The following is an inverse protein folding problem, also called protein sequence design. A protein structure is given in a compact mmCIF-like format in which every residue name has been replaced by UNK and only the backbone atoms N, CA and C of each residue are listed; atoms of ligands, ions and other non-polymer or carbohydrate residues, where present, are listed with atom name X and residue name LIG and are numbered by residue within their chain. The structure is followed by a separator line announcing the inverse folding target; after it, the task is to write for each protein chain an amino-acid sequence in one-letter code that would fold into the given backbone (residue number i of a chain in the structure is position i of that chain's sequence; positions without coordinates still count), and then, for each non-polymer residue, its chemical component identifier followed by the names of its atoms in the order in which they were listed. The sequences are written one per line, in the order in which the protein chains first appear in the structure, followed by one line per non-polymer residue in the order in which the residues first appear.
data_IF_636581337803
#
_entry.id   IF_636581337803
#
_cell.length_a   1.000
_cell.length_b   1.000
_cell.length_c   1.000
_cell.angle_alpha   90.00
_cell.angle_beta   90.00
_cell.angle_gamma   90.00
#
_symmetry.space_group_name_H-M   'P 1'
#
loop_
_entity.id
_entity.type
_entity.pdbx_description
1 polymer ?
#
# COMPACT_ATOMS: atom_id res chain seq x y z
N UNK A 1 6.64 8.66 -10.83
CA UNK A 1 7.78 8.02 -11.95
C UNK A 1 9.24 8.09 -10.96
N UNK A 2 10.09 7.10 -11.37
CA UNK A 2 11.09 7.17 -11.09
C UNK A 2 11.95 7.32 -12.58
N UNK A 3 12.50 8.32 -12.88
CA UNK A 3 13.26 9.12 -13.91
C UNK A 3 14.53 7.87 -13.98
N UNK A 4 14.96 8.09 -13.05
CA UNK A 4 16.60 7.52 -12.78
C UNK A 4 16.18 5.95 -12.97
N UNK A 5 15.24 4.99 -13.57
CA UNK A 5 15.13 3.67 -13.53
C UNK A 5 15.09 3.62 -15.16
N UNK A 6 16.35 3.02 -15.83
CA UNK A 6 15.66 2.35 -17.53
C UNK A 6 14.82 2.27 -18.06
N UNK A 7 14.37 2.40 -19.13
CA UNK A 7 12.75 1.91 -19.73
C UNK A 7 12.81 0.51 -19.23
N UNK A 8 11.37 -0.25 -19.38
CA UNK A 8 11.16 -1.30 -18.73
C UNK A 8 11.41 -2.11 -17.61
N UNK A 9 11.89 -0.98 -16.77
CA UNK A 9 12.60 -1.94 -15.54
C UNK A 9 11.46 -1.50 -14.24
N UNK A 10 10.09 -1.25 -14.77
CA UNK A 10 9.26 -0.40 -13.58
C UNK A 10 9.48 1.48 -13.08
N UNK A 11 9.71 2.07 -14.09
CA UNK A 11 9.89 3.30 -14.07
C UNK A 11 8.56 3.63 -14.16
N UNK A 12 7.96 3.77 -14.09
CA UNK A 12 6.53 4.14 -13.60
C UNK A 12 5.56 3.34 -12.79
N UNK A 13 4.71 3.67 -11.89
CA UNK A 13 4.20 3.17 -10.36
C UNK A 13 2.89 3.95 -10.44
N UNK A 14 1.99 3.84 -10.29
CA UNK A 14 0.50 3.90 -9.54
C UNK A 14 0.75 4.42 -8.34
N UNK A 15 -0.13 4.98 -7.97
CA UNK A 15 -1.07 5.38 -6.92
C UNK A 15 -2.32 4.81 -6.98
N UNK A 16 -2.54 4.14 -5.65
CA UNK A 16 -4.22 3.72 -5.40
C UNK A 16 -5.45 4.15 -5.78
N UNK A 17 -4.95 5.15 -4.75
CA UNK A 17 -5.62 6.56 -4.16
C UNK A 17 -4.69 7.81 -3.72
N UNK A 18 -5.28 9.08 -4.96
CA UNK A 18 -4.53 10.31 -4.16
C UNK A 18 -5.64 11.08 -3.84
N UNK A 19 -5.74 11.06 -2.37
CA UNK A 19 -6.57 12.86 -2.10
C UNK A 19 -5.72 13.97 -2.22
N UNK A 20 -6.42 14.55 -2.58
CA UNK A 20 -6.28 16.24 -3.08
C UNK A 20 -7.04 16.66 -1.91
N UNK A 21 -6.19 17.61 -1.75
CA UNK A 21 -6.68 18.91 -0.40
C UNK A 21 -7.94 19.45 -1.03
N UNK A 22 -9.09 19.40 0.09
CA UNK A 22 -10.15 20.07 -0.18
C UNK A 22 -10.37 21.17 0.43
N UNK A 23 -11.17 21.71 0.23
CA UNK A 23 -11.54 23.35 0.97
C UNK A 23 -11.14 23.73 2.18
N UNK A 24 -10.64 24.00 3.06
CA UNK A 24 -10.32 23.99 4.43
C UNK A 24 -9.49 22.97 5.37
N UNK A 25 -9.10 21.99 4.24
CA UNK A 25 -8.41 20.77 4.64
C UNK A 25 -6.90 20.94 5.17
N UNK A 26 -6.17 20.36 5.41
CA UNK A 26 -4.61 20.67 5.60
C UNK A 26 -3.81 19.64 5.18
N UNK A 27 -4.23 18.14 4.88
CA UNK A 27 -3.45 17.13 4.38
C UNK A 27 -3.89 16.37 2.60
N UNK A 28 -2.82 16.71 2.54
CA UNK A 28 -2.74 15.03 1.00
C UNK A 28 -2.62 14.07 1.59
N UNK A 29 -3.17 13.09 1.19
CA UNK A 29 -3.60 11.72 1.58
C UNK A 29 -3.33 10.36 0.40
N UNK A 30 -2.24 9.88 0.57
CA UNK A 30 -2.12 9.12 -0.20
C UNK A 30 -2.75 7.69 0.36
N UNK A 31 -3.33 6.51 -0.59
CA UNK A 31 -3.88 5.34 0.00
C UNK A 31 -3.17 4.01 -0.64
N UNK A 32 -3.08 3.17 0.17
CA UNK A 32 -2.61 1.65 -0.72
C UNK A 32 -3.68 1.08 -0.09
N UNK A 33 -4.12 -0.09 -1.29
CA UNK A 33 -5.32 -0.62 -0.96
C UNK A 33 -4.83 -2.51 -1.15
N UNK A 34 -5.19 -2.89 -0.01
CA UNK A 34 -4.58 -4.19 -0.28
C UNK A 34 -5.84 -4.97 0.24
N UNK A 35 -5.62 -6.55 -0.35
CA UNK A 35 -6.77 -7.32 0.03
C UNK A 35 -6.40 -8.75 0.48
N UNK A 36 -7.18 -9.42 1.81
CA UNK A 36 -6.85 -10.77 2.12
C UNK A 36 -7.96 -10.94 1.65
N UNK A 37 -7.85 -12.49 0.92
CA UNK A 37 -8.84 -13.46 0.69
C UNK A 37 -9.59 -14.21 1.51
N UNK A 38 -10.74 -14.73 1.99
CA UNK A 38 -10.69 -15.55 2.83
C UNK A 38 -10.43 -17.19 2.71
N UNK A 39 -9.82 -17.28 1.16
CA UNK A 39 -9.46 -18.39 0.90
C UNK A 39 -8.19 -18.55 1.28
N UNK A 40 -7.34 -17.45 1.53
CA UNK A 40 -6.00 -17.54 1.88
C UNK A 40 -6.04 -17.46 3.37
N UNK A 41 -7.03 -17.72 4.39
CA UNK A 41 -6.73 -17.82 5.85
C UNK A 41 -7.64 -19.19 6.47
N UNK A 42 -7.76 -20.03 5.57
CA UNK A 42 -7.90 -21.48 5.24
C UNK A 42 -7.12 -22.45 5.28
N UNK A 43 -6.27 -23.69 5.73
CA UNK A 43 -5.83 -24.03 5.40
C UNK A 43 -5.84 -25.70 4.82
N UNK A 44 -5.03 -26.33 3.74
CA UNK A 44 -6.08 -27.15 3.46
C UNK A 44 -7.04 -28.03 3.41
N UNK A 45 -8.07 -26.75 3.58
CA UNK A 45 -9.51 -27.97 3.49
C UNK A 45 -10.32 -26.82 2.30
N UNK A 46 -11.41 -28.04 1.54
CA UNK A 46 -12.11 -27.08 0.78
C UNK A 46 -13.65 -26.84 1.78
N UNK A 47 -13.59 -25.49 1.61
CA UNK A 47 -14.33 -24.57 1.98
C UNK A 47 -15.37 -24.32 1.15
N UNK A 48 -16.84 -24.73 1.46
CA UNK A 48 -18.11 -24.49 0.26
C UNK A 48 -18.25 -22.46 0.77
N UNK A 49 -19.27 -22.08 0.10
CA UNK A 49 -19.67 -20.40 -0.28
C UNK A 49 -20.11 -20.87 1.81
N UNK A 50 -20.77 -21.31 2.10
CA UNK A 50 -21.54 -20.78 3.30
C UNK A 50 -20.28 -20.52 4.33
N UNK A 51 -19.33 -21.37 3.92
CA UNK A 51 -18.41 -21.82 5.28
C UNK A 51 -17.25 -20.46 5.35
N UNK A 52 -16.81 -19.96 4.13
CA UNK A 52 -16.82 -18.53 3.86
C UNK A 52 -17.44 -17.69 4.32
N UNK A 53 -19.01 -17.65 4.02
CA UNK A 53 -19.12 -16.83 4.40
C UNK A 53 -19.72 -16.60 6.14
N UNK A 54 -19.47 -17.53 6.50
CA UNK A 54 -19.48 -17.81 8.10
C UNK A 54 -18.07 -17.27 9.10
N UNK A 55 -17.18 -17.91 7.94
CA UNK A 55 -15.91 -17.07 8.27
C UNK A 55 -15.76 -15.64 8.42
N UNK A 56 -16.53 -14.75 7.07
CA UNK A 56 -16.54 -13.67 7.36
C UNK A 56 -17.21 -13.06 8.04
N UNK A 57 -18.20 -13.74 8.56
CA UNK A 57 -18.75 -12.99 9.52
C UNK A 57 -18.58 -13.43 10.91
N UNK A 58 -17.68 -14.48 11.06
CA UNK A 58 -16.74 -14.44 12.48
C UNK A 58 -15.76 -13.03 12.60
N UNK A 59 -14.92 -13.14 11.45
CA UNK A 59 -14.00 -12.08 10.92
C UNK A 59 -14.32 -10.45 11.10
N UNK A 60 -15.56 -10.20 10.74
CA UNK A 60 -16.16 -8.50 10.90
C UNK A 60 -16.03 -8.50 13.00
N UNK A 61 -16.59 -9.75 13.60
CA UNK A 61 -16.55 -9.55 15.05
C UNK A 61 -15.16 -9.58 15.36
N UNK A 62 -14.11 -10.26 14.72
CA UNK A 62 -12.94 -10.52 15.82
C UNK A 62 -11.97 -8.98 16.45
N UNK A 63 -11.70 -9.35 17.28
CA UNK A 63 -10.47 -8.43 18.00
C UNK A 63 -9.57 -8.10 16.88
N UNK A 64 -8.42 -7.01 16.66
CA UNK A 64 -7.78 -6.63 15.33
C UNK A 64 -6.57 -7.35 16.04
N UNK A 65 -6.39 -7.76 17.75
CA UNK A 65 -4.91 -8.15 17.59
C UNK A 65 -4.89 -9.74 17.42
N UNK A 66 -5.83 -10.67 17.82
CA UNK A 66 -6.35 -12.07 17.39
C UNK A 66 -6.60 -11.94 16.33
N UNK A 67 -7.26 -10.97 15.24
CA UNK A 67 -7.20 -11.24 13.52
C UNK A 67 -5.84 -10.94 12.95
N UNK A 68 -4.73 -9.97 13.33
CA UNK A 68 -3.52 -10.10 12.88
C UNK A 68 -2.42 -11.03 12.94
N UNK A 69 -2.55 -12.15 14.42
CA UNK A 69 -1.98 -13.19 14.45
C UNK A 69 -2.81 -14.87 14.11
N UNK A 70 -3.80 -13.97 12.94
CA UNK A 70 -3.96 -15.67 11.69
C UNK A 70 -3.35 -15.94 10.97
N UNK A 71 -3.52 -17.19 10.65
CA UNK A 71 -2.10 -17.82 9.38
C UNK A 71 -2.84 -17.00 8.55
N UNK A 72 -2.10 -16.56 7.62
CA UNK A 72 -3.03 -16.36 6.06
C UNK A 72 -1.33 -17.45 5.17
N UNK A 73 -2.38 -17.46 3.98
CA UNK A 73 -1.05 -18.03 3.14
C UNK A 73 -1.55 -17.38 2.04
N UNK A 74 -0.50 -17.36 0.90
CA UNK A 74 -0.64 -16.96 -0.47
C UNK A 74 0.45 -17.55 -1.49
N UNK A 75 -0.16 -17.60 -2.99
CA UNK A 75 1.03 -17.81 -3.53
C UNK A 75 1.44 -17.03 -4.20
N UNK A 76 3.15 -16.72 -3.83
CA UNK A 76 3.76 -15.75 -4.29
C UNK A 76 4.38 -16.24 -5.45
N UNK A 77 4.32 -15.44 -6.77
CA UNK A 77 4.67 -14.80 -8.16
C UNK A 77 6.22 -15.15 -8.09
N UNK A 78 6.80 -13.83 -7.30
CA UNK A 78 8.52 -14.26 -6.99
C UNK A 78 9.30 -15.31 -6.62
N UNK A 79 8.60 -16.32 -5.39
CA UNK A 79 9.54 -17.23 -5.32
C UNK A 79 8.89 -18.55 -6.08
N UNK A 80 7.87 -18.57 -6.98
CA UNK A 80 6.95 -19.53 -7.32
C UNK A 80 6.68 -20.59 -6.25
N UNK A 81 6.06 -20.24 -4.94
CA UNK A 81 5.42 -21.00 -4.17
C UNK A 81 4.20 -20.17 -3.20
N UNK A 82 4.01 -20.96 -2.60
CA UNK A 82 3.13 -20.72 -1.53
C UNK A 82 3.76 -20.08 -0.24
N UNK A 83 3.42 -19.02 -0.01
CA UNK A 83 4.03 -18.80 1.35
C UNK A 83 2.89 -18.83 2.72
N UNK A 84 3.29 -18.62 3.78
CA UNK A 84 2.50 -19.23 4.60
C UNK A 84 3.10 -17.88 5.89
N UNK A 85 2.47 -17.01 6.40
CA UNK A 85 2.62 -16.10 7.25
C UNK A 85 1.88 -15.69 8.42
N UNK A 86 1.55 -14.78 8.60
CA UNK A 86 0.77 -13.99 9.66
C UNK A 86 0.13 -12.79 8.72
N UNK A 87 -1.34 -12.38 9.29
CA UNK A 87 -1.70 -11.16 8.70
C UNK A 87 -1.03 -9.58 9.28
N UNK A 88 -0.89 -9.64 10.55
CA UNK A 88 0.11 -8.89 10.70
C UNK A 88 1.36 -8.50 10.26
N UNK A 89 1.92 -9.40 10.03
CA UNK A 89 3.61 -9.80 9.41
C UNK A 89 3.60 -9.36 8.03
N UNK A 90 2.14 -9.39 6.91
CA UNK A 90 1.77 -9.06 5.79
C UNK A 90 1.57 -7.70 5.68
N UNK A 91 0.80 -7.32 6.75
CA UNK A 91 0.50 -5.66 6.75
C UNK A 91 2.14 -5.08 7.32
N UNK A 92 2.91 -5.58 7.78
CA UNK A 92 4.22 -4.63 8.35
C UNK A 92 4.98 -5.03 6.88
N UNK A 93 5.10 -6.02 6.16
CA UNK A 93 5.56 -6.31 4.80
C UNK A 93 5.22 -5.30 4.03
N UNK A 94 3.58 -4.94 3.68
CA UNK A 94 3.10 -3.87 2.98
C UNK A 94 3.40 -2.23 3.62
N UNK A 95 4.08 -2.03 4.82
CA UNK A 95 4.02 -0.60 5.39
C UNK A 95 5.55 -0.18 5.08
N UNK A 96 6.39 -1.27 5.02
CA UNK A 96 7.73 -1.17 5.41
C UNK A 96 8.64 -1.00 3.68
N UNK A 97 9.56 0.27 3.14
CA UNK A 97 10.30 0.06 2.58
C UNK A 97 11.59 -0.25 3.83
N UNK A 98 11.87 -2.16 3.24
CA UNK A 98 12.81 -2.18 3.60
C UNK A 98 13.79 -3.25 2.95
N UNK A 99 14.50 -2.57 2.16
CA UNK A 99 16.15 -3.34 2.16
C UNK A 99 16.62 -3.53 3.08
N UNK A 100 15.82 -4.79 3.88
CA UNK A 100 16.71 -5.26 5.02
C UNK A 100 16.59 -7.32 4.84
N UNK A 101 17.98 -7.69 4.40
CA UNK A 101 18.73 -8.61 4.50
C UNK A 101 18.62 -9.11 6.20
N UNK A 102 17.21 -10.30 6.24
CA UNK A 102 17.47 -10.94 7.15
C UNK A 102 17.46 -12.48 6.59
N UNK A 103 18.20 -12.70 6.95
CA UNK A 103 18.91 -14.42 6.43
C UNK A 103 19.30 -13.95 4.54
N UNK A 104 19.33 -13.23 4.12
CA UNK A 104 20.05 -13.16 2.65
C UNK A 104 18.76 -13.20 2.21
N UNK A 105 17.72 -13.16 2.54
CA UNK A 105 16.04 -12.63 1.73
C UNK A 105 15.88 -12.00 1.59
N UNK A 106 15.58 -10.87 0.07
CA UNK A 106 15.12 -10.26 0.03
C UNK A 106 13.59 -10.11 0.02
N UNK A 107 13.39 -9.52 1.29
CA UNK A 107 11.37 -9.29 1.11
C UNK A 107 10.64 -8.07 0.63
N UNK A 108 10.40 -8.27 -0.45
CA UNK A 108 10.14 -6.81 -1.50
C UNK A 108 8.91 -6.44 -0.64
N UNK A 109 9.19 -5.36 0.23
CA UNK A 109 8.35 -4.30 1.28
C UNK A 109 7.21 -3.33 0.17
N UNK A 110 6.51 -3.37 0.45
CA UNK A 110 5.67 -2.33 -0.70
C UNK A 110 6.52 -1.15 -1.33
N UNK A 111 6.43 -0.85 -2.12
CA UNK A 111 6.42 0.54 -3.07
C UNK A 111 5.89 2.19 -2.46
N UNK A 112 4.76 1.76 -1.20
CA UNK A 112 4.01 3.02 -1.18
C UNK A 112 4.99 4.06 -0.22
N UNK A 113 5.55 3.78 0.56
CA UNK A 113 6.25 5.06 0.92
C UNK A 113 7.58 5.48 -0.04
N UNK A 114 7.79 4.58 -0.64
CA UNK A 114 8.86 4.80 -2.18
C UNK A 114 7.84 5.54 -2.99
N UNK A 115 6.72 5.51 -3.46
CA UNK A 115 5.32 6.37 -3.85
C UNK A 115 5.74 7.71 -3.47
N UNK A 116 5.39 7.61 -2.19
CA UNK A 116 5.43 8.92 -1.64
C UNK A 116 6.37 9.60 -1.63
N UNK A 117 7.69 9.41 -1.58
CA UNK A 117 8.86 10.24 -1.45
C UNK A 117 9.09 10.70 -3.57
N UNK A 118 8.48 9.92 -3.99
CA UNK A 118 8.43 10.29 -5.31
C UNK A 118 7.26 11.28 -5.80
N UNK A 119 6.34 10.74 -5.09
CA UNK A 119 4.97 12.39 -4.84
C UNK A 119 5.43 13.44 -4.46
N UNK A 120 6.23 13.41 -3.46
CA UNK A 120 6.90 14.98 -2.83
C UNK A 120 7.81 15.66 -3.96
N UNK A 121 8.50 15.06 -3.96
CA UNK A 121 9.38 15.85 -5.41
C UNK A 121 8.55 16.67 -6.54
N UNK A 122 7.42 16.41 -6.66
CA UNK A 122 6.95 17.58 -7.07
C UNK A 122 6.56 16.92 -8.42
N UNK A 123 5.87 17.88 -9.42
CA UNK A 123 5.80 17.78 -11.15
C UNK A 123 7.59 17.26 -11.34
N UNK A 124 7.12 16.35 -12.37
CA UNK A 124 8.49 15.89 -13.51
C UNK A 124 8.54 17.32 -14.25
N UNK A 125 10.20 17.57 -14.70
CA UNK A 125 10.95 18.89 -15.14
C UNK A 125 10.59 18.08 -16.67
N UNK A 126 11.37 16.67 -16.31
CA UNK A 126 11.45 15.72 -17.60
C UNK A 126 11.91 14.12 -17.26
N UNK A 127 12.11 13.51 -18.50
CA UNK A 127 12.10 11.70 -18.53
C UNK A 127 12.96 11.81 -17.58
N UNK A 128 13.89 12.35 -16.91
CA UNK A 128 14.91 11.95 -15.76
C UNK A 128 14.64 12.20 -14.93
N UNK A 129 13.92 13.18 -14.05
CA UNK A 129 13.45 13.51 -13.17
C UNK A 129 11.88 12.58 -12.70
N UNK A 130 12.75 12.32 -11.41
CA UNK A 130 11.39 11.38 -10.51
C UNK A 130 9.97 12.71 -9.74
N UNK A 131 8.95 12.25 -10.22
CA UNK A 131 7.98 12.97 -9.65
C UNK A 131 6.29 12.12 -9.73
N UNK A 132 5.45 13.15 -9.89
CA UNK A 132 4.30 13.44 -10.28
C UNK A 132 4.04 13.36 -11.88
N UNK A 133 3.61 12.55 -12.64
CA UNK A 133 3.17 13.09 -13.78
C UNK A 133 1.80 12.13 -14.33
N UNK A 134 0.87 12.93 -14.25
CA UNK A 134 -0.67 13.46 -14.12
C UNK A 134 -1.07 14.19 -14.74
N UNK A 135 -1.50 14.40 -15.83
CA UNK A 135 -2.04 16.14 -16.30
C UNK A 135 -3.21 16.68 -15.91
N UNK A 136 -4.10 15.52 -14.72
CA UNK A 136 -4.57 15.97 -13.93
C UNK A 136 -4.61 16.52 -12.67
N UNK A 137 -3.33 16.61 -12.11
CA UNK A 137 -2.49 16.99 -10.60
C UNK A 137 -1.73 18.27 -11.13
N UNK A 138 -2.27 19.32 -11.04
CA UNK A 138 -1.36 20.55 -10.71
C UNK A 138 -0.38 20.85 -9.66
N UNK A 139 0.88 20.46 -9.65
CA UNK A 139 1.51 20.81 -8.54
C UNK A 139 2.35 22.05 -8.62
N UNK A 140 1.91 22.94 -7.18
CA UNK A 140 2.72 24.25 -7.06
C UNK A 140 3.64 24.20 -5.92
N UNK A 141 4.63 24.74 -6.11
CA UNK A 141 5.70 25.07 -4.64
C UNK A 141 5.15 25.97 -4.03
N UNK A 142 5.12 25.37 -2.50
CA UNK A 142 4.24 25.87 -1.67
C UNK A 142 5.50 25.80 -0.27
N UNK A 143 5.07 26.23 0.62
CA UNK A 143 5.58 26.07 2.04
C UNK A 143 6.07 24.83 2.47
N UNK A 144 6.63 24.32 3.04
CA UNK A 144 6.73 23.07 3.54
C UNK A 144 5.40 22.02 3.97
N UNK A 145 4.99 21.38 3.82
CA UNK A 145 3.74 20.12 3.86
C UNK A 145 3.74 19.14 4.12
N UNK A 146 2.73 18.07 4.34
CA UNK A 146 2.78 16.96 5.02
C UNK A 146 1.69 16.24 3.66
N UNK A 147 2.72 15.49 3.52
CA UNK A 147 1.92 14.03 2.59
C UNK A 147 1.80 12.87 3.70
N UNK A 148 0.68 12.71 4.08
CA UNK A 148 0.30 11.28 4.84
C UNK A 148 -0.25 10.28 4.17
N UNK A 149 0.35 9.03 4.76
CA UNK A 149 -0.02 7.63 4.00
C UNK A 149 -1.12 6.32 4.96
N UNK A 150 -1.70 5.72 4.12
CA UNK A 150 -2.28 4.95 4.76
C UNK A 150 -2.37 3.52 3.72
N UNK A 151 -2.01 2.30 4.75
CA UNK A 151 -2.71 1.36 3.98
C UNK A 151 -4.09 1.33 4.29
N UNK A 152 -4.69 0.74 3.58
CA UNK A 152 -6.64 0.08 3.96
C UNK A 152 -6.64 -1.72 3.62
N UNK A 153 -6.58 -2.34 4.43
CA UNK A 153 -6.49 -3.77 4.20
C UNK A 153 -8.06 -4.13 4.14
N UNK A 154 -8.79 -4.99 3.34
CA UNK A 154 -9.53 -5.41 3.14
C UNK A 154 -9.32 -6.88 4.01
N UNK A 155 -9.94 -7.28 4.65
CA UNK A 155 -9.91 -9.03 4.89
C UNK A 155 -11.56 -9.57 4.36
N UNK A 156 -11.54 -10.40 3.59
CA UNK A 156 -12.53 -10.76 3.13
C UNK A 156 -13.86 -9.57 3.00
N UNK A 157 -14.94 -9.95 2.86
CA UNK A 157 -15.67 -8.85 2.59
C UNK A 157 -16.11 -8.03 3.90
N UNK A 158 -16.00 -8.10 4.77
CA UNK A 158 -16.66 -6.97 5.74
C UNK A 158 -15.57 -6.96 6.78
N UNK A 159 -13.98 -6.84 6.53
CA UNK A 159 -13.79 -6.12 7.61
C UNK A 159 -12.34 -5.41 7.03
N UNK A 160 -12.40 -4.34 7.52
CA UNK A 160 -11.53 -3.66 6.90
C UNK A 160 -11.08 -2.95 7.91
N UNK A 161 -9.26 -3.27 7.91
CA UNK A 161 -8.40 -2.27 8.78
C UNK A 161 -7.83 -1.15 7.96
N UNK A 162 -6.80 -0.05 8.98
CA UNK A 162 -6.36 0.73 8.17
C UNK A 162 -4.78 0.86 9.03
N UNK A 163 -3.91 1.28 8.37
CA UNK A 163 -2.91 1.89 9.07
C UNK A 163 -2.14 2.87 8.74
N UNK A 164 -1.75 3.97 9.29
CA UNK A 164 -0.81 4.69 9.06
C UNK A 164 0.89 4.58 8.77
N UNK A 165 0.99 5.19 7.39
CA UNK A 165 2.34 4.69 7.37
C UNK A 165 3.20 6.43 7.71
N UNK A 166 5.08 6.52 7.54
CA UNK A 166 5.29 7.91 7.72
C UNK A 166 4.85 8.99 6.94
N UNK A 167 5.21 10.04 7.82
CA UNK A 167 4.67 10.79 6.64
C UNK A 167 6.06 11.53 5.97
N UNK A 168 5.67 12.15 4.85
CA UNK A 168 6.64 12.23 3.90
C UNK A 168 6.42 13.89 3.37
N UNK A 169 7.58 14.95 4.49
CA UNK A 169 7.64 16.52 3.59
C UNK A 169 7.59 16.47 2.41
N UNK A 170 6.18 17.05 1.75
CA UNK A 170 7.05 18.08 0.26
C UNK A 170 6.90 19.31 0.33
N UNK A 171 7.51 20.29 -0.84
CA UNK A 171 7.59 21.53 -0.35
C UNK A 171 6.54 21.94 -1.84
N UNK A 172 5.22 21.24 -1.67
CA UNK A 172 4.11 21.36 -3.16
C UNK A 172 2.74 21.23 -2.83
N UNK A 173 2.21 21.87 -3.00
CA UNK A 173 0.19 21.68 -2.93
C UNK A 173 -0.11 20.87 -3.77
N UNK A 174 -0.82 20.39 -4.09
CA UNK A 174 -1.72 19.01 -5.66
C UNK A 174 -3.20 19.61 -5.42
N UNK A 175 -3.49 19.73 -6.78
CA UNK A 175 -4.65 20.41 -6.69
C UNK A 175 -5.42 19.79 -7.73
N UNK A 176 -6.56 19.59 -8.12
CA UNK A 176 -7.38 19.28 -9.14
C UNK A 176 -7.30 20.12 -10.42
N UNK A 177 -7.16 20.05 -11.69
CA UNK A 177 -7.60 20.46 -12.63
C UNK A 177 -8.60 20.41 -13.17
#
# INVERSE_FOLDING_TARGET
MDGKKPKGSGRFGYSDIFILKGIGDNYISSLELKYISLVGLIRNQKFGANELENLDKILEKEDEEILLKRSYTYWSKEFKKTIQTTIGEAIISMKMIHSRKKHGKIIHGSDFLQGMNTISKGKVVNYFSSGVLDERVKTIKSNPNKLKGFVILVIGFRRILWKPVEEVISNYTYNKI
#
